data_IF_734074204733
#
_entry.id   IF_734074204733
#
_cell.length_a   1.000
_cell.length_b   1.000
_cell.length_c   1.000
_cell.angle_alpha   90.00
_cell.angle_beta   90.00
_cell.angle_gamma   90.00
#
_symmetry.space_group_name_H-M   'P 1'
#
loop_
_entity.id
_entity.type
_entity.pdbx_description
1 polymer ?
#
# COMPACT_ATOMS: atom_id res chain seq x y z
N UNK A 1 11.45 10.82 -14.57
CA UNK A 1 12.11 11.40 -13.37
C UNK A 1 13.02 9.60 -12.83
N UNK A 2 13.67 9.81 -12.18
CA UNK A 2 14.29 8.26 -11.14
C UNK A 2 13.55 8.02 -10.10
N UNK A 3 12.75 7.04 -10.12
CA UNK A 3 11.79 6.65 -9.10
C UNK A 3 11.79 5.45 -8.17
N UNK A 4 12.01 5.16 -7.17
CA UNK A 4 11.55 3.93 -6.58
C UNK A 4 10.84 3.46 -5.71
N UNK A 5 10.08 2.02 -6.10
CA UNK A 5 9.12 1.40 -5.72
C UNK A 5 9.58 0.28 -4.81
N UNK A 6 9.30 0.54 -3.16
CA UNK A 6 9.24 -0.64 -2.32
C UNK A 6 8.07 -1.22 -2.73
N UNK A 7 8.18 -2.58 -2.15
CA UNK A 7 7.17 -3.59 -2.32
C UNK A 7 6.68 -3.51 -3.62
N UNK A 8 7.57 -3.75 -4.40
CA UNK A 8 7.09 -3.41 -5.98
C UNK A 8 6.48 -4.56 -6.92
N UNK A 9 7.13 -6.08 -6.06
CA UNK A 9 6.79 -7.31 -6.48
C UNK A 9 5.52 -7.49 -5.80
N UNK A 10 5.24 -7.04 -4.97
CA UNK A 10 3.67 -7.09 -4.17
C UNK A 10 2.36 -6.48 -5.03
N UNK A 11 1.22 -6.44 -4.56
CA UNK A 11 0.12 -6.67 -5.69
C UNK A 11 0.12 -4.71 -5.83
N UNK A 12 -0.14 -3.72 -5.31
CA UNK A 12 -0.22 -2.58 -5.29
C UNK A 12 1.05 -2.18 -6.66
N UNK A 13 1.87 -2.22 -5.42
CA UNK A 13 3.67 -1.81 -6.11
C UNK A 13 4.08 -2.50 -7.22
N UNK A 14 3.28 -3.22 -8.00
CA UNK A 14 3.62 -3.99 -8.84
C UNK A 14 3.13 -3.18 -10.55
N UNK A 15 1.34 -2.93 -9.98
CA UNK A 15 0.75 -1.91 -11.02
C UNK A 15 1.07 -0.74 -10.63
N UNK A 16 1.54 0.24 -9.71
CA UNK A 16 2.23 1.19 -9.88
C UNK A 16 3.85 1.12 -10.46
N UNK A 17 4.43 0.67 -10.05
CA UNK A 17 5.81 0.78 -11.08
C UNK A 17 5.69 0.02 -12.59
N UNK A 18 4.82 -0.54 -13.53
CA UNK A 18 4.13 -0.93 -14.48
C UNK A 18 3.58 0.08 -15.21
N UNK A 19 2.80 1.32 -14.08
CA UNK A 19 2.58 2.45 -14.70
C UNK A 19 3.29 3.19 -14.70
N UNK A 20 4.32 3.36 -13.63
CA UNK A 20 5.46 4.87 -13.87
C UNK A 20 6.17 4.51 -15.06
N UNK A 21 6.66 3.04 -15.05
CA UNK A 21 7.21 2.61 -16.77
C UNK A 21 6.66 2.97 -17.52
N UNK A 22 5.30 2.89 -17.81
CA UNK A 22 4.64 3.04 -18.89
C UNK A 22 4.47 4.85 -19.56
N UNK A 23 4.84 5.45 -18.36
CA UNK A 23 4.66 6.86 -18.20
C UNK A 23 5.97 6.86 -18.74
N UNK A 24 7.11 6.44 -19.06
CA UNK A 24 8.73 7.05 -19.20
C UNK A 24 9.05 7.47 -18.15
N UNK A 25 9.29 6.91 -16.97
CA UNK A 25 9.72 6.84 -15.28
C UNK A 25 10.87 6.17 -15.73
N UNK A 26 12.38 6.52 -15.76
CA UNK A 26 12.94 4.99 -14.86
C UNK A 26 12.76 4.52 -13.37
N UNK A 27 12.50 3.24 -13.32
CA UNK A 27 11.55 3.08 -12.39
C UNK A 27 13.16 2.01 -11.70
N UNK A 28 12.99 2.30 -10.30
CA UNK A 28 13.88 1.03 -9.94
C UNK A 28 12.44 -0.11 -8.87
N UNK A 29 12.97 -1.20 -8.85
CA UNK A 29 11.89 -2.30 -7.68
C UNK A 29 12.75 -2.50 -6.72
N UNK A 30 12.03 -2.16 -5.40
CA UNK A 30 13.22 -3.42 -4.16
C UNK A 30 11.91 -3.91 -3.79
N UNK A 31 12.25 -5.35 -3.37
CA UNK A 31 11.39 -5.95 -3.20
C UNK A 31 12.14 -7.36 -2.33
N UNK A 32 11.79 -7.85 -0.95
CA UNK A 32 12.42 -9.17 -0.31
C UNK A 32 11.81 -10.63 -0.52
N UNK A 33 10.47 -10.06 -1.04
CA UNK A 33 9.81 -11.42 -1.45
C UNK A 33 8.86 -12.51 -0.40
N UNK A 34 8.81 -11.64 0.89
CA UNK A 34 8.33 -12.53 1.61
C UNK A 34 6.88 -12.39 0.91
N UNK A 35 6.09 -11.66 0.50
CA UNK A 35 4.77 -11.61 0.19
C UNK A 35 4.47 -11.11 -1.54
N UNK A 36 5.71 -10.85 -1.91
CA UNK A 36 5.77 -9.92 -3.59
C UNK A 36 5.95 -11.31 -4.28
N UNK A 37 5.40 -10.96 -5.56
CA UNK A 37 6.19 -12.36 -6.59
C UNK A 37 6.48 -12.15 -8.05
N UNK A 38 7.66 -12.00 -8.16
CA UNK A 38 8.27 -11.62 -9.43
C UNK A 38 7.99 -11.38 -10.43
N UNK A 39 6.55 -12.70 -10.90
CA UNK A 39 5.41 -12.80 -12.44
C UNK A 39 4.32 -11.79 -11.77
N UNK A 40 4.23 -11.24 -11.02
CA UNK A 40 3.94 -9.69 -11.14
C UNK A 40 4.38 -8.39 -11.21
N UNK A 41 5.84 -8.60 -12.00
CA UNK A 41 6.73 -7.74 -12.47
C UNK A 41 6.38 -7.94 -14.14
N UNK A 42 6.27 -8.95 -14.95
CA UNK A 42 5.69 -9.49 -16.33
C UNK A 42 5.42 -8.40 -16.69
N UNK A 43 6.49 -7.98 -17.63
CA UNK A 43 6.56 -7.11 -18.49
C UNK A 43 7.23 -5.53 -18.02
N UNK A 44 7.79 -5.67 -16.84
CA UNK A 44 8.52 -4.34 -16.41
C UNK A 44 10.25 -4.75 -16.57
N UNK A 45 10.87 -3.86 -17.48
CA UNK A 45 12.01 -3.43 -17.80
C UNK A 45 13.04 -3.02 -16.95
N UNK A 46 12.77 -1.96 -15.88
CA UNK A 46 13.16 -1.32 -15.23
C UNK A 46 13.93 -2.25 -14.21
N UNK A 47 14.72 -1.67 -13.56
CA UNK A 47 16.02 -2.49 -12.31
C UNK A 47 15.05 -3.05 -11.20
N UNK A 48 15.08 -4.37 -10.71
CA UNK A 48 14.73 -5.35 -9.71
C UNK A 48 15.66 -5.52 -8.76
N UNK A 49 16.00 -4.50 -7.70
CA UNK A 49 16.26 -5.32 -6.55
C UNK A 49 16.39 -6.12 -5.17
N UNK A 50 16.98 -7.21 -4.63
CA UNK A 50 16.05 -8.10 -3.73
C UNK A 50 16.94 -7.54 -3.05
N UNK A 51 16.07 -7.17 -1.31
CA UNK A 51 16.60 -6.69 -0.44
C UNK A 51 15.17 -6.32 0.58
N UNK A 52 15.51 -6.66 1.83
CA UNK A 52 14.50 -6.01 3.00
C UNK A 52 15.01 -4.81 3.23
N UNK A 53 13.59 -3.83 2.63
CA UNK A 53 14.28 -2.32 3.34
C UNK A 53 14.09 -2.33 5.24
N UNK A 54 13.44 -2.96 5.58
CA UNK A 54 13.58 -2.65 7.37
C UNK A 54 14.84 -3.23 7.74
N UNK A 55 15.81 -3.98 6.88
CA UNK A 55 17.45 -4.06 7.48
C UNK A 55 18.09 -2.98 6.63
N UNK A 56 19.12 -3.25 6.88
CA UNK A 56 20.58 -2.45 6.69
C UNK A 56 20.49 -2.24 4.79
N UNK A 57 19.43 -1.24 4.11
CA UNK A 57 19.56 -1.11 3.10
C UNK A 57 19.78 -0.25 2.26
N UNK A 58 21.05 -0.19 1.41
CA UNK A 58 22.03 0.74 0.75
C UNK A 58 21.50 0.65 -1.05
N UNK A 59 21.10 2.08 -1.87
CA UNK A 59 21.16 1.89 -2.26
C UNK A 59 22.29 3.09 -3.23
N UNK A 60 22.89 3.03 -4.11
CA UNK A 60 23.69 3.83 -5.01
C UNK A 60 23.02 4.88 -5.80
N UNK A 61 22.15 4.61 -5.62
CA UNK A 61 21.43 6.03 -6.98
C UNK A 61 20.65 6.45 -6.46
N UNK A 62 20.40 7.62 -6.90
CA UNK A 62 19.56 9.03 -6.82
C UNK A 62 18.23 8.95 -7.02
N UNK A 63 17.29 9.02 -6.34
CA UNK A 63 15.86 9.51 -7.09
C UNK A 63 15.11 10.36 -6.48
N UNK A 64 14.11 10.79 -7.62
CA UNK A 64 13.52 12.26 -7.19
C UNK A 64 12.53 11.70 -6.65
N UNK A 65 11.95 10.48 -6.68
CA UNK A 65 10.69 10.30 -5.91
C UNK A 65 10.41 8.32 -5.28
N UNK A 66 10.46 8.42 -3.97
CA UNK A 66 10.37 6.88 -3.58
C UNK A 66 8.37 6.89 -3.04
N UNK A 67 8.24 5.74 -3.59
CA UNK A 67 6.63 5.29 -3.14
C UNK A 67 7.08 3.57 -2.38
N UNK A 68 6.92 4.12 -1.11
CA UNK A 68 7.01 3.21 -0.35
C UNK A 68 5.59 2.78 0.35
N UNK A 69 5.37 0.56 -0.48
CA UNK A 69 4.92 0.31 -0.88
C UNK A 69 4.90 -1.12 0.17
N UNK A 70 5.89 -1.59 0.44
CA UNK A 70 6.54 -2.34 1.27
C UNK A 70 6.21 -2.20 2.53
N UNK A 71 5.13 -3.48 2.83
CA UNK A 71 5.19 -3.72 4.71
C UNK A 71 4.67 -5.03 4.55
N UNK A 72 4.93 -6.20 6.36
CA UNK A 72 3.57 -7.27 6.33
C UNK A 72 2.17 -6.26 6.92
N UNK A 73 1.59 -6.79 5.43
CA UNK A 73 0.10 -6.32 5.91
C UNK A 73 -0.96 -7.34 6.16
N UNK A 74 -0.46 -9.03 5.92
CA UNK A 74 -1.24 -9.99 6.57
C UNK A 74 -1.59 -9.79 8.14
N UNK A 75 -3.19 -9.35 8.26
CA UNK A 75 -3.20 -9.91 9.72
C UNK A 75 -3.37 -10.99 10.61
N UNK A 76 -3.11 -11.65 9.79
CA UNK A 76 -3.08 -13.42 10.31
C UNK A 76 -1.68 -13.27 10.76
N UNK A 77 -0.40 -12.96 10.28
CA UNK A 77 1.31 -13.04 10.05
C UNK A 77 1.40 -13.22 11.95
N UNK A 78 1.98 -13.99 12.13
CA UNK A 78 1.99 -14.95 13.09
C UNK A 78 2.77 -13.86 14.16
N UNK A 79 3.40 -13.05 13.83
CA UNK A 79 4.14 -12.48 14.85
C UNK A 79 3.85 -10.98 14.69
N UNK A 80 2.96 -10.35 15.45
CA UNK A 80 2.98 -8.98 15.77
C UNK A 80 4.14 -7.91 15.78
N UNK A 81 5.10 -8.19 16.90
CA UNK A 81 6.04 -7.22 16.88
C UNK A 81 6.82 -7.09 15.94
N UNK A 82 7.19 -8.35 15.50
CA UNK A 82 8.38 -8.47 13.69
C UNK A 82 6.85 -7.01 12.90
N UNK A 83 5.67 -7.88 12.74
CA UNK A 83 5.02 -6.86 12.13
C UNK A 83 5.10 -5.58 11.99
N UNK A 84 4.98 -5.06 13.34
CA UNK A 84 5.14 -3.58 13.76
C UNK A 84 6.67 -3.05 13.05
N UNK A 85 7.85 -3.85 14.34
CA UNK A 85 9.00 -3.53 13.71
C UNK A 85 9.69 -3.29 12.45
N UNK A 86 9.28 -4.38 11.75
CA UNK A 86 9.24 -4.03 10.42
C UNK A 86 8.90 -3.22 9.23
N UNK A 87 7.51 -3.10 9.60
CA UNK A 87 6.86 -1.73 8.84
C UNK A 87 7.73 -0.46 9.65
N UNK A 88 7.37 -0.25 10.74
CA UNK A 88 8.32 1.07 11.34
C UNK A 88 9.52 1.37 10.66
N UNK A 89 10.48 0.18 10.64
CA UNK A 89 11.95 0.22 10.46
C UNK A 89 12.05 0.69 8.72
N UNK A 90 11.44 -0.02 7.69
CA UNK A 90 11.55 -0.03 6.58
C UNK A 90 11.08 1.60 6.26
N UNK A 91 10.23 1.74 7.44
CA UNK A 91 9.94 3.56 6.85
C UNK A 91 10.56 4.48 6.82
N UNK A 92 11.51 4.34 8.41
CA UNK A 92 12.65 5.00 8.58
C UNK A 92 13.64 5.42 7.69
N UNK A 93 14.00 4.15 7.36
CA UNK A 93 14.98 3.68 6.33
C UNK A 93 14.74 4.30 4.67
N UNK A 94 13.29 4.20 4.31
CA UNK A 94 12.78 5.60 3.01
C UNK A 94 12.61 6.95 3.61
N UNK A 95 12.81 7.33 4.86
CA UNK A 95 12.84 8.71 5.21
C UNK A 95 14.26 9.00 5.35
N UNK A 96 15.13 8.44 5.35
CA UNK A 96 16.39 8.92 5.79
C UNK A 96 17.06 8.01 4.08
N UNK A 97 16.62 7.88 3.14
CA UNK A 97 16.93 7.73 1.88
C UNK A 97 16.01 9.02 1.18
N UNK A 98 15.58 9.26 1.43
CA UNK A 98 14.62 10.40 0.87
C UNK A 98 15.05 12.01 1.48
N UNK A 99 15.71 11.82 2.38
CA UNK A 99 16.27 13.07 3.36
C UNK A 99 17.62 13.28 2.31
N UNK A 100 18.85 12.16 2.23
CA UNK A 100 19.60 12.06 1.70
C UNK A 100 19.70 12.30 0.07
N UNK A 101 18.55 12.27 -0.72
CA UNK A 101 18.41 12.38 -2.20
C UNK A 101 17.88 13.46 -2.26
N UNK A 102 17.27 14.16 -1.49
CA UNK A 102 15.99 15.00 -1.36
C UNK A 102 14.80 15.11 -2.42
N UNK A 103 14.43 13.16 -2.17
CA UNK A 103 12.99 13.19 -2.63
C UNK A 103 11.71 13.51 -2.11
N UNK A 104 10.89 13.57 -3.12
CA UNK A 104 9.46 13.60 -2.53
C UNK A 104 9.23 12.01 -2.02
N UNK A 105 8.60 11.58 -0.96
CA UNK A 105 8.68 10.07 -0.28
C UNK A 105 6.69 10.02 -0.29
N UNK A 106 6.00 8.83 -1.05
CA UNK A 106 4.71 8.93 -1.04
C UNK A 106 4.60 7.65 -0.18
N UNK A 107 3.51 7.27 0.52
CA UNK A 107 3.63 6.35 1.58
C UNK A 107 2.50 5.47 1.77
N UNK A 108 2.33 4.12 1.72
CA UNK A 108 1.24 3.63 1.97
C UNK A 108 0.69 3.58 3.42
N UNK A 109 -0.55 4.38 3.49
CA UNK A 109 -1.17 4.30 4.70
C UNK A 109 -2.49 3.43 4.78
N UNK A 110 -3.46 3.35 5.81
CA UNK A 110 -4.33 2.18 5.42
C UNK A 110 -5.75 3.13 6.44
N UNK A 111 -7.02 2.80 5.43
CA UNK A 111 -8.06 3.03 6.27
C UNK A 111 -8.41 2.08 7.59
N UNK A 112 -8.16 1.10 7.88
CA UNK A 112 -7.65 0.10 8.96
C UNK A 112 -7.63 1.14 10.14
N UNK A 113 -7.13 2.17 10.30
CA UNK A 113 -6.86 3.05 11.18
C UNK A 113 -7.89 3.47 11.94
N UNK A 114 -9.43 3.25 10.80
CA UNK A 114 -10.42 4.25 11.33
C UNK A 114 -10.88 2.58 12.20
N UNK A 115 -10.86 1.23 12.33
CA UNK A 115 -11.36 0.55 13.00
C UNK A 115 -13.13 0.18 12.45
N UNK A 116 -13.61 0.79 13.79
CA UNK A 116 -14.98 0.97 14.01
C UNK A 116 -16.02 2.18 14.22
N UNK A 117 -15.09 3.16 13.93
CA UNK A 117 -15.43 4.71 13.98
C UNK A 117 -16.22 5.03 13.10
N UNK A 118 -16.96 6.47 13.28
CA UNK A 118 -17.81 7.01 12.54
C UNK A 118 -17.46 6.84 10.99
N UNK A 119 -18.61 6.92 10.25
CA UNK A 119 -18.98 7.03 8.81
C UNK A 119 -19.25 8.08 8.34
N UNK A 120 -18.77 8.88 6.82
CA UNK A 120 -17.96 8.94 6.52
C UNK A 120 -16.87 8.72 6.90
N UNK A 121 -15.22 7.86 6.92
CA UNK A 121 -14.57 7.93 7.23
C UNK A 121 -13.59 8.88 6.78
N UNK A 122 -12.98 10.31 8.28
CA UNK A 122 -12.12 11.79 7.70
C UNK A 122 -11.10 11.41 8.07
N UNK A 123 -9.68 11.71 7.74
CA UNK A 123 -8.63 11.78 7.96
C UNK A 123 -8.29 12.35 9.42
N UNK A 124 -8.87 13.36 9.81
CA UNK A 124 -9.02 14.37 11.40
C UNK A 124 -9.44 13.35 12.23
N UNK A 125 -10.36 12.47 12.05
CA UNK A 125 -11.07 11.27 12.80
C UNK A 125 -10.86 10.53 14.02
N UNK A 126 -11.01 10.31 14.78
CA UNK A 126 -10.01 9.69 16.12
C UNK A 126 -10.22 8.03 15.17
N UNK A 127 -8.66 7.19 15.95
CA UNK A 127 -8.40 6.33 15.13
C UNK A 127 -8.39 5.00 15.99
N UNK A 128 -9.39 4.11 15.37
CA UNK A 128 -9.10 2.78 16.58
C UNK A 128 -8.92 1.10 15.79
N UNK A 129 -7.56 1.09 16.56
CA UNK A 129 -6.59 0.52 16.38
C UNK A 129 -6.44 -1.01 16.43
N UNK A 130 -6.86 -2.00 15.16
CA UNK A 130 -7.52 -3.33 15.95
C UNK A 130 -5.96 -4.98 15.66
N UNK A 131 -5.27 -3.63 15.15
CA UNK A 131 -4.19 -5.02 14.61
C UNK A 131 -2.35 -3.95 14.83
N UNK A 132 -1.67 -5.07 14.89
CA UNK A 132 -0.10 -4.62 15.04
C UNK A 132 -0.08 -4.10 13.45
N UNK A 133 -0.68 -4.30 12.33
CA UNK A 133 -0.46 -3.53 11.03
C UNK A 133 -0.83 -2.25 11.43
N UNK A 134 -1.92 -1.93 12.06
CA UNK A 134 -2.80 -0.80 12.36
C UNK A 134 -1.85 0.30 13.21
N UNK A 135 -1.04 -0.34 13.86
CA UNK A 135 -0.40 0.44 15.22
C UNK A 135 0.85 0.77 14.44
N UNK A 136 1.34 -0.05 13.72
CA UNK A 136 2.77 -0.01 12.44
C UNK A 136 2.41 1.52 11.78
N UNK A 137 1.20 1.47 10.50
CA UNK A 137 0.46 2.41 9.85
C UNK A 137 0.35 3.52 10.60
N UNK A 138 0.20 3.90 11.85
CA UNK A 138 -0.27 4.87 12.78
C UNK A 138 1.03 6.00 13.32
N UNK A 139 1.93 4.38 13.10
CA UNK A 139 2.81 5.02 14.03
C UNK A 139 3.73 5.60 12.86
N UNK A 140 3.72 5.44 11.16
CA UNK A 140 4.43 5.93 10.22
C UNK A 140 3.43 7.24 10.26
N UNK A 141 2.54 7.38 10.29
CA UNK A 141 1.17 8.68 9.99
C UNK A 141 1.86 9.61 10.74
N UNK A 142 1.96 9.54 12.35
CA UNK A 142 2.40 10.03 13.26
C UNK A 142 4.19 10.96 12.72
N UNK A 143 5.24 9.70 13.01
CA UNK A 143 6.22 10.38 12.07
C UNK A 143 6.01 11.17 10.93
N UNK A 144 5.56 11.07 9.78
CA UNK A 144 5.09 11.93 9.30
C UNK A 144 4.97 13.46 9.33
N UNK A 145 3.94 13.39 10.05
CA UNK A 145 3.39 14.53 10.82
C UNK A 145 4.21 15.18 10.97
N UNK A 146 5.06 15.07 11.67
CA UNK A 146 6.54 15.62 12.30
C UNK A 146 7.54 15.99 11.22
N UNK A 147 7.30 15.48 9.94
CA UNK A 147 8.34 15.80 9.44
C UNK A 147 7.72 16.69 7.58
N UNK A 148 6.34 17.03 8.22
CA UNK A 148 5.55 17.49 6.75
C UNK A 148 6.49 19.18 6.75
N UNK A 149 6.72 20.22 7.31
CA UNK A 149 7.78 21.16 7.16
C UNK A 149 8.93 20.99 6.75
N UNK A 150 9.73 19.73 6.69
CA UNK A 150 11.22 19.48 6.64
C UNK A 150 11.86 18.62 5.25
N UNK A 151 10.45 17.77 4.69
CA UNK A 151 10.49 17.78 3.45
C UNK A 151 9.03 17.03 2.49
N UNK A 152 9.19 16.64 1.52
CA UNK A 152 7.60 16.63 1.14
C UNK A 152 7.48 15.08 1.03
N UNK A 153 6.74 14.94 1.70
CA UNK A 153 6.06 13.63 2.81
C UNK A 153 4.52 13.46 2.19
N UNK A 154 3.89 12.03 1.68
CA UNK A 154 2.22 12.33 1.66
C UNK A 154 2.15 10.61 1.63
N UNK A 155 0.89 10.69 2.61
CA UNK A 155 0.42 9.48 3.51
C UNK A 155 -0.49 9.32 2.90
N UNK A 156 -0.79 7.68 1.98
CA UNK A 156 -2.25 7.45 1.49
C UNK A 156 -2.58 6.24 1.81
N UNK A 157 -4.11 6.93 3.09
CA UNK A 157 -5.22 5.99 3.48
C UNK A 157 -5.88 4.99 2.62
N UNK A 158 -5.44 3.96 1.76
CA UNK A 158 -5.92 2.95 0.98
C UNK A 158 -6.95 2.67 1.28
N UNK A 159 -8.50 2.22 1.23
CA UNK A 159 -9.37 1.90 1.36
C UNK A 159 -9.38 0.25 0.79
N UNK A 160 -10.25 -0.82 0.41
CA UNK A 160 -9.74 -2.05 0.34
C UNK A 160 -9.86 -2.27 -1.31
N UNK A 161 -8.43 -2.23 -1.66
CA UNK A 161 -7.57 -2.08 -3.01
C UNK A 161 -8.06 -3.61 -3.23
N UNK A 162 -8.88 -3.68 -4.98
CA UNK A 162 -8.57 -4.63 -5.45
C UNK A 162 -8.07 -5.01 -7.13
N UNK A 163 -8.22 -6.12 -8.05
CA UNK A 163 -7.78 -6.09 -9.21
C UNK A 163 -6.40 -6.98 -9.75
N UNK A 164 -5.97 -6.67 -11.02
CA UNK A 164 -5.13 -7.50 -11.61
C UNK A 164 -3.74 -7.63 -10.69
N UNK A 165 -3.43 -8.79 -10.32
CA UNK A 165 -1.56 -9.30 -9.81
C UNK A 165 -2.16 -9.41 -8.27
N UNK A 166 -3.38 -9.56 -7.65
CA UNK A 166 -3.58 -9.77 -6.56
C UNK A 166 -3.57 -11.22 -5.84
N UNK A 167 -3.41 -11.91 -7.15
CA UNK A 167 -3.41 -13.53 -6.51
C UNK A 167 -2.80 -14.10 -5.77
N UNK A 168 -1.15 -13.89 -5.83
CA UNK A 168 -0.26 -14.08 -4.90
C UNK A 168 -0.40 -13.61 -3.61
N UNK A 169 -1.25 -12.42 -3.33
CA UNK A 169 -1.90 -12.39 -1.84
C UNK A 169 -2.24 -13.29 -0.97
N UNK A 170 -2.53 -14.29 -1.97
CA UNK A 170 -3.38 -15.78 -1.20
C UNK A 170 -4.49 -15.47 -0.49
N UNK A 171 -4.38 -16.01 0.93
CA UNK A 171 -5.42 -15.57 1.87
C UNK A 171 -5.40 -13.99 2.43
N UNK A 172 -4.49 -13.41 2.03
CA UNK A 172 -4.41 -11.78 2.24
C UNK A 172 -5.11 -11.17 1.02
N UNK A 173 -5.64 -11.88 0.06
CA UNK A 173 -6.32 -10.96 -1.22
C UNK A 173 -7.76 -10.77 -0.62
N UNK A 174 -8.20 -9.45 -1.38
CA UNK A 174 -9.16 -8.96 -0.96
C UNK A 174 -10.78 -10.17 -1.37
N UNK A 175 -12.17 -9.60 -0.70
CA UNK A 175 -13.36 -10.32 -0.40
C UNK A 175 -13.26 -10.57 -1.94
N UNK A 176 -13.41 -9.28 -3.05
CA UNK A 176 -13.55 -9.35 -4.32
C UNK A 176 -13.24 -10.48 -5.41
N UNK A 177 -11.61 -10.60 -4.95
CA UNK A 177 -10.79 -11.75 -5.66
C UNK A 177 -11.44 -12.85 -4.86
N UNK A 178 -12.05 -13.37 -3.60
CA UNK A 178 -11.82 -14.47 -3.11
C UNK A 178 -13.39 -14.79 -3.50
N UNK A 179 -14.46 -14.12 -3.56
CA UNK A 179 -16.07 -14.16 -4.47
C UNK A 179 -15.35 -14.80 -5.70
N UNK A 180 -14.76 -13.57 -6.65
CA UNK A 180 -14.73 -14.06 -7.74
C UNK A 180 -14.11 -15.00 -8.49
N UNK A 181 -13.17 -15.60 -7.47
CA UNK A 181 -12.11 -16.97 -7.42
C UNK A 181 -14.08 -18.11 -7.65
N UNK A 182 -14.35 -18.02 -6.23
CA UNK A 182 -15.77 -19.13 -5.88
C UNK A 182 -16.63 -19.02 -7.29
N UNK A 183 -16.94 -18.23 -7.36
CA UNK A 183 -18.01 -18.09 -8.75
C UNK A 183 -17.72 -18.65 -10.10
N UNK A 184 -16.16 -18.20 -10.06
CA UNK A 184 -15.96 -19.10 -11.41
C UNK A 184 -15.65 -20.47 -11.61
N UNK A 185 -15.50 -20.73 -10.25
CA UNK A 185 -15.10 -22.17 -10.16
C UNK A 185 -16.63 -23.03 -10.13
N UNK A 186 -17.67 -22.43 -10.03
CA UNK A 186 -19.16 -23.07 -9.96
C UNK A 186 -19.23 -23.51 -8.43
N UNK A 187 -18.31 -23.29 -7.65
CA UNK A 187 -18.71 -22.63 -6.25
C UNK A 187 -19.71 -21.48 -6.06
N UNK A 188 -20.74 -21.62 -4.84
CA UNK A 188 -21.83 -20.47 -4.42
C UNK A 188 -20.67 -19.94 -3.47
N UNK A 189 -20.84 -18.61 -3.29
CA UNK A 189 -19.66 -17.54 -2.81
C UNK A 189 -20.03 -17.62 -1.51
N UNK A 190 -19.21 -17.78 -0.11
CA UNK A 190 -19.20 -17.83 1.26
C UNK A 190 -18.35 -16.61 1.53
N UNK A 191 -19.43 -15.57 2.02
CA UNK A 191 -19.82 -14.48 3.01
C UNK A 191 -20.02 -14.80 4.36
N UNK A 192 -19.33 -13.62 4.92
CA UNK A 192 -19.49 -13.50 6.41
C UNK A 192 -20.75 -13.03 7.16
N UNK A 193 -21.03 -13.83 8.16
CA UNK A 193 -22.89 -13.33 8.31
C UNK A 193 -23.69 -13.32 7.14
N UNK A 194 -24.62 -11.77 7.01
CA UNK A 194 -25.38 -11.98 6.18
C UNK A 194 -24.65 -10.84 5.05
N UNK A 195 -23.72 -10.96 4.80
CA UNK A 195 -23.05 -10.07 3.92
C UNK A 195 -23.44 -8.71 3.88
N UNK A 196 -23.91 -8.24 4.61
CA UNK A 196 -24.55 -6.81 4.86
C UNK A 196 -23.31 -5.51 5.42
N UNK A 197 -21.95 -6.49 5.76
CA UNK A 197 -20.93 -5.40 6.09
C UNK A 197 -20.48 -5.22 5.02
N UNK A 198 -20.12 -3.51 5.14
CA UNK A 198 -20.25 -2.72 3.69
C UNK A 198 -18.57 -2.47 3.68
N UNK A 199 -17.90 -1.96 2.29
CA UNK A 199 -16.43 -1.49 2.12
C UNK A 199 -16.34 -0.58 1.03
N UNK A 200 -15.35 0.31 1.12
CA UNK A 200 -15.25 1.14 -0.04
C UNK A 200 -14.11 0.40 -0.88
N UNK A 201 -14.35 -0.70 -1.92
CA UNK A 201 -14.05 -1.28 -2.41
C UNK A 201 -13.33 -0.18 -3.95
N UNK A 202 -11.88 -0.09 -4.01
CA UNK A 202 -11.26 0.96 -5.06
C UNK A 202 -10.63 0.11 -6.24
N UNK A 203 -10.72 0.17 -7.32
CA UNK A 203 -9.68 -0.55 -7.89
C UNK A 203 -8.10 -0.05 -8.53
N UNK A 204 -7.64 -1.23 -8.73
CA UNK A 204 -5.80 -0.71 -8.16
C UNK A 204 -5.35 0.03 -8.87
N UNK A 205 -5.61 0.02 -10.43
CA UNK A 205 -5.37 1.05 -11.45
C UNK A 205 -5.72 2.62 -10.59
N UNK A 206 -7.19 2.39 -10.35
CA UNK A 206 -7.31 4.22 -9.72
C UNK A 206 -6.30 4.17 -8.21
N UNK A 207 -6.27 3.34 -7.37
CA UNK A 207 -5.39 3.68 -6.43
C UNK A 207 -3.96 4.16 -7.07
N UNK A 208 -3.69 3.33 -7.87
CA UNK A 208 -1.98 3.73 -8.75
C UNK A 208 -2.10 4.97 -8.86
N UNK A 209 -2.97 5.20 -10.11
CA UNK A 209 -3.38 6.78 -10.48
C UNK A 209 -3.35 8.02 -9.13
N UNK A 210 -4.38 7.45 -8.07
CA UNK A 210 -4.21 8.52 -7.59
C UNK A 210 -2.27 8.49 -6.33
N UNK A 211 -1.68 7.43 -6.78
CA UNK A 211 -0.74 7.13 -5.54
C UNK A 211 0.47 8.25 -6.71
N UNK A 212 0.31 8.47 -7.69
CA UNK A 212 0.94 8.85 -9.13
C UNK A 212 0.98 10.65 -8.96
N UNK A 213 -0.19 10.72 -8.51
CA UNK A 213 -0.96 12.39 -8.44
C UNK A 213 -0.72 12.67 -7.17
N UNK A 214 -0.12 11.93 -5.94
CA UNK A 214 0.24 12.65 -4.99
C UNK A 214 1.78 13.16 -5.20
N UNK A 215 2.29 12.76 -6.06
CA UNK A 215 3.71 13.10 -6.29
C UNK A 215 3.49 14.68 -6.69
N UNK A 216 2.11 15.46 -6.57
CA UNK A 216 1.92 16.97 -7.85
C UNK A 216 1.78 17.49 -6.49
N UNK A 217 1.20 16.87 -5.34
CA UNK A 217 0.63 17.91 -4.23
C UNK A 217 1.47 18.87 -3.64
N UNK A 218 0.98 20.36 -3.25
CA UNK A 218 2.27 21.46 -3.18
C UNK A 218 2.42 21.13 -1.60
N UNK A 219 1.62 20.59 -0.70
CA UNK A 219 1.85 20.50 0.37
C UNK A 219 1.78 18.87 1.18
N UNK A 220 2.80 18.48 1.92
CA UNK A 220 2.90 17.26 3.07
C UNK A 220 1.45 17.45 3.51
N UNK A 221 1.07 15.75 3.21
CA UNK A 221 -0.27 15.53 3.82
C UNK A 221 -0.59 14.13 4.43
N UNK A 222 -1.71 13.49 4.72
CA UNK A 222 -2.14 12.63 4.58
C UNK A 222 -3.44 12.68 4.34
N UNK A 223 -3.93 11.51 3.10
CA UNK A 223 -5.45 11.40 2.62
C UNK A 223 -5.95 10.43 2.33
N UNK A 224 -6.87 10.00 2.16
CA UNK A 224 -8.07 8.81 2.22
C UNK A 224 -7.99 8.34 0.46
N UNK A 225 -7.88 7.54 0.34
CA UNK A 225 -7.34 6.70 -1.24
C UNK A 225 -8.57 5.68 -1.19
N UNK A 226 -9.81 6.17 -1.78
CA UNK A 226 -11.31 5.57 -1.48
C UNK A 226 -12.55 5.92 -2.83
N UNK A 227 -13.08 5.57 -3.23
CA UNK A 227 -14.11 5.62 -3.68
C UNK A 227 -15.16 6.63 -2.99
N UNK A 228 -15.11 6.76 -2.10
CA UNK A 228 -16.49 7.39 -1.56
C UNK A 228 -17.96 6.41 -1.17
N UNK A 229 -18.27 5.40 -2.02
CA UNK A 229 -19.07 4.07 -1.95
C UNK A 229 -18.71 3.65 -1.02
N UNK A 230 -19.33 2.87 -0.33
CA UNK A 230 -19.50 1.26 0.65
C UNK A 230 -20.68 0.49 -0.03
N UNK A 231 -19.94 -0.39 -0.34
CA UNK A 231 -20.55 -1.74 -1.07
C UNK A 231 -20.96 -2.89 -0.12
N UNK A 232 -21.81 -3.33 0.08
CA UNK A 232 -22.02 -4.84 0.66
C UNK A 232 -21.88 -6.41 0.12
N UNK A 233 -21.71 -6.95 0.78
CA UNK A 233 -20.78 -8.12 -0.11
C UNK A 233 -22.18 -8.90 -0.88
N UNK A 234 -23.43 -8.79 -0.62
CA UNK A 234 -24.44 -9.28 -1.09
C UNK A 234 -24.58 -8.26 -3.11
N UNK A 235 -24.13 -6.84 -2.86
CA UNK A 235 -24.45 -6.35 -4.16
C UNK A 235 -22.68 -6.64 -4.80
N UNK A 236 -21.87 -7.48 -3.65
CA UNK A 236 -20.41 -7.48 -5.16
C UNK A 236 -20.77 -8.92 -5.52
N UNK A 237 -21.84 -9.72 -5.19
CA UNK A 237 -22.11 -11.46 -5.88
C UNK A 237 -23.13 -11.33 -7.12
#
# INVERSE_FOLDING_TARGET
MKILVTGGAGFIGSNLALELERQGHEVAVVDNLLSGNKNNLKGFNGKFILADVAENFEVSDNFDAIFHQAAITDPRYPNDKETYEKNVNGFKNMIDLAKKNNSKLIYASTAGLYGNGKVPMQEDQEKDILSAYGRSKLEMDRTAEKLFNKMHIVGLRYFNVFGPREKYKQRAASMVYHLAKQIKSGKNPRIFKFGEQKRDHIYVKDAADATIKAMNVKKSCIVNVGTGIATNFNELI
#
